data_IF_043487585726
#
_entry.id   IF_043487585726
#
_cell.length_a   1.000
_cell.length_b   1.000
_cell.length_c   1.000
_cell.angle_alpha   90.00
_cell.angle_beta   90.00
_cell.angle_gamma   90.00
#
_symmetry.space_group_name_H-M   'P 1'
#
loop_
_entity.id
_entity.type
_entity.pdbx_description
1 polymer ?
#
# COMPACT_ATOMS: atom_id res chain seq x y z
N UNK A 1 31.11 -11.04 -2.08
CA UNK A 1 30.67 -11.60 -1.51
C UNK A 1 29.48 -12.82 -1.23
N UNK A 2 29.11 -13.33 -0.18
CA UNK A 2 28.00 -14.03 -0.54
C UNK A 2 26.69 -13.49 0.78
N UNK A 3 25.95 -12.69 0.59
CA UNK A 3 24.81 -12.06 1.86
C UNK A 3 23.82 -12.96 1.66
N UNK A 4 23.09 -12.91 2.69
CA UNK A 4 22.13 -14.00 3.74
C UNK A 4 20.92 -12.65 3.91
N UNK A 5 19.94 -12.31 3.40
CA UNK A 5 18.91 -11.39 3.77
C UNK A 5 17.73 -12.25 4.58
N UNK A 6 17.16 -11.35 5.37
CA UNK A 6 16.33 -12.50 6.15
C UNK A 6 15.29 -11.71 5.81
N UNK A 7 13.86 -12.10 5.93
CA UNK A 7 12.44 -11.49 5.01
C UNK A 7 12.59 -11.17 4.06
N UNK A 8 11.16 -11.24 3.18
CA UNK A 8 11.39 -10.76 1.84
C UNK A 8 10.24 -9.64 1.56
N UNK A 9 9.78 -8.65 2.67
CA UNK A 9 9.25 -7.54 3.01
C UNK A 9 9.72 -6.57 1.78
N UNK A 10 9.55 -5.36 1.85
CA UNK A 10 9.66 -4.48 0.97
C UNK A 10 11.42 -3.95 1.34
N UNK A 11 12.13 -3.55 2.65
CA UNK A 11 13.32 -3.57 2.86
C UNK A 11 14.43 -4.56 2.65
N UNK A 12 13.80 -5.65 3.10
CA UNK A 12 14.66 -7.04 2.01
C UNK A 12 14.53 -7.26 1.08
N UNK A 13 13.09 -6.91 0.12
CA UNK A 13 13.75 -7.07 -0.95
C UNK A 13 14.30 -6.16 -2.30
N UNK A 14 14.27 -5.07 -1.29
CA UNK A 14 15.02 -4.09 -2.14
C UNK A 14 16.79 -3.62 -1.53
N UNK A 15 17.22 -4.69 -1.16
CA UNK A 15 18.22 -4.28 -0.24
C UNK A 15 18.85 -5.64 -1.29
N UNK A 16 18.39 -6.90 -1.53
CA UNK A 16 18.30 -7.42 -2.18
C UNK A 16 18.58 -6.98 -3.72
N UNK A 17 17.79 -6.62 -4.06
CA UNK A 17 18.06 -5.93 -5.61
C UNK A 17 19.21 -4.87 -5.53
N UNK A 18 19.40 -4.29 -4.90
CA UNK A 18 20.45 -3.18 -4.37
C UNK A 18 21.79 -4.36 -5.00
N UNK A 19 22.08 -5.04 -3.68
CA UNK A 19 23.00 -6.06 -3.78
C UNK A 19 23.20 -6.47 -4.41
N UNK A 20 22.67 -7.62 -5.48
CA UNK A 20 22.46 -8.97 -6.32
C UNK A 20 23.38 -8.40 -7.20
N UNK A 21 23.21 -6.66 -7.77
CA UNK A 21 24.60 -6.18 -8.38
C UNK A 21 25.55 -6.58 -8.39
N UNK A 22 26.32 -6.84 -7.23
CA UNK A 22 27.89 -6.81 -7.11
C UNK A 22 27.61 -8.18 -6.27
N UNK A 23 26.80 -8.46 -5.61
CA UNK A 23 27.04 -9.63 -4.43
C UNK A 23 26.01 -10.99 -5.03
N UNK A 24 26.70 -11.83 -4.63
CA UNK A 24 25.64 -13.24 -4.23
C UNK A 24 24.63 -13.42 -3.35
N UNK A 25 23.65 -12.99 -3.12
CA UNK A 25 22.36 -12.80 -2.46
C UNK A 25 21.30 -13.89 -2.32
N UNK A 26 21.60 -14.40 -1.05
CA UNK A 26 20.34 -15.14 -0.47
C UNK A 26 19.09 -14.18 0.11
N UNK A 27 17.74 -14.62 -0.20
CA UNK A 27 16.66 -14.39 0.46
C UNK A 27 15.69 -15.40 1.45
N UNK A 28 15.86 -15.28 2.55
CA UNK A 28 15.41 -16.06 3.44
C UNK A 28 13.62 -15.98 3.57
N UNK A 29 12.76 -16.28 3.23
CA UNK A 29 11.53 -16.17 3.79
C UNK A 29 10.78 -17.24 4.83
N UNK A 30 10.13 -17.09 6.19
CA UNK A 30 8.97 -17.78 6.90
C UNK A 30 7.57 -18.30 6.27
N UNK A 31 7.18 -17.02 5.43
CA UNK A 31 5.97 -17.63 4.78
C UNK A 31 5.65 -17.95 3.50
N UNK A 32 4.87 -18.20 2.93
CA UNK A 32 4.64 -19.50 1.58
C UNK A 32 5.09 -18.13 0.70
N UNK A 33 4.81 -17.02 0.67
CA UNK A 33 4.54 -15.84 -0.59
C UNK A 33 5.85 -14.71 0.24
N UNK A 34 5.79 -14.00 -0.94
CA UNK A 34 6.90 -12.92 -1.02
C UNK A 34 6.23 -11.47 -0.98
N UNK A 35 6.60 -10.37 -0.22
CA UNK A 35 6.08 -9.15 -0.26
C UNK A 35 6.07 -8.63 0.94
N UNK A 36 5.73 -9.57 2.07
CA UNK A 36 5.50 -9.29 3.61
C UNK A 36 3.98 -8.69 3.86
N UNK A 37 4.70 -7.24 4.40
CA UNK A 37 2.70 -6.47 4.38
C UNK A 37 2.70 -5.92 2.73
N UNK A 38 3.28 -6.09 1.86
CA UNK A 38 2.72 -5.46 0.57
C UNK A 38 2.40 -7.21 -0.46
N UNK A 39 0.90 -7.19 -0.26
CA UNK A 39 0.50 -8.43 -0.52
C UNK A 39 -0.92 -8.33 -1.51
N UNK A 40 -1.06 -8.66 -2.72
CA UNK A 40 -1.83 -8.64 -3.67
C UNK A 40 -2.34 -10.37 -4.09
N UNK A 41 -4.01 -9.93 -3.56
CA UNK A 41 -5.02 -11.48 -4.36
C UNK A 41 -5.11 -11.31 -5.46
N UNK A 42 -5.40 -12.58 -6.43
CA UNK A 42 -6.12 -12.41 -6.81
C UNK A 42 -7.25 -13.30 -6.71
N UNK A 43 -8.45 -12.00 -7.76
CA UNK A 43 -10.03 -12.50 -7.68
C UNK A 43 -10.60 -12.76 -8.87
N UNK A 44 -11.40 -13.82 -8.66
CA UNK A 44 -11.85 -13.92 -9.70
C UNK A 44 -13.59 -13.69 -9.67
N UNK A 45 -13.97 -12.73 -10.03
CA UNK A 45 -15.73 -12.39 -10.26
C UNK A 45 -16.48 -11.71 -11.43
N UNK A 46 -17.37 -12.38 -11.24
CA UNK A 46 -18.30 -12.20 -12.85
C UNK A 46 -17.36 -12.43 -14.39
N UNK A 47 -16.35 -13.96 -14.30
CA UNK A 47 -15.61 -14.36 -15.18
C UNK A 47 -14.59 -13.32 -15.55
N UNK A 48 -13.92 -12.26 -14.48
CA UNK A 48 -12.75 -11.71 -14.89
C UNK A 48 -11.81 -11.54 -13.48
N UNK A 49 -10.77 -11.69 -14.07
CA UNK A 49 -9.50 -11.75 -12.81
C UNK A 49 -8.80 -10.46 -12.36
N UNK A 50 -9.16 -10.12 -11.12
CA UNK A 50 -8.64 -9.31 -10.68
C UNK A 50 -7.51 -8.99 -9.32
N UNK A 51 -6.29 -8.24 -9.64
CA UNK A 51 -5.39 -8.55 -8.73
C UNK A 51 -5.97 -7.11 -7.63
N UNK A 52 -6.15 -7.37 -6.14
CA UNK A 52 -5.99 -7.15 -5.44
C UNK A 52 -5.05 -6.66 -4.50
N UNK A 53 -4.73 -5.35 -4.28
CA UNK A 53 -3.66 -5.12 -3.22
C UNK A 53 -4.55 -4.84 -1.73
N UNK A 54 -4.23 -5.89 -0.63
CA UNK A 54 -4.63 -5.84 0.38
C UNK A 54 -3.62 -4.90 1.82
N UNK A 55 -2.52 -5.08 1.49
CA UNK A 55 -1.74 -4.42 2.01
C UNK A 55 -1.39 -2.89 1.99
N UNK A 56 -0.16 -2.34 1.44
CA UNK A 56 0.56 -1.23 1.26
C UNK A 56 -0.69 -0.66 -0.19
N UNK A 57 -1.75 -0.36 -0.33
CA UNK A 57 -2.28 0.09 -1.32
C UNK A 57 -2.05 1.48 -2.43
N UNK A 58 -2.16 2.71 -1.33
CA UNK A 58 -1.37 4.09 -1.56
C UNK A 58 -0.09 4.64 -1.40
N UNK A 59 0.41 5.37 -2.47
CA UNK A 59 1.41 6.55 -1.85
C UNK A 59 1.25 7.13 -2.10
N UNK A 60 1.94 8.27 -2.29
CA UNK A 60 2.04 9.30 -3.30
C UNK A 60 3.70 10.22 -3.33
N UNK A 61 3.87 10.66 -4.93
CA UNK A 61 4.88 11.49 -5.30
C UNK A 61 5.83 12.00 -4.38
N UNK A 62 5.20 13.02 -3.31
CA UNK A 62 5.67 14.38 -2.61
C UNK A 62 6.40 13.41 -1.21
N UNK A 63 6.18 12.47 -0.58
CA UNK A 63 6.54 11.88 0.50
C UNK A 63 7.29 10.82 0.38
N UNK A 64 6.98 9.44 -1.03
CA UNK A 64 7.88 8.74 -0.85
C UNK A 64 9.01 8.90 -2.35
N UNK A 65 9.86 9.40 -2.15
CA UNK A 65 10.58 9.82 -3.70
C UNK A 65 11.51 8.55 -4.02
N UNK A 66 11.79 7.98 -2.85
CA UNK A 66 12.69 6.77 -3.13
C UNK A 66 12.40 5.78 -3.78
N UNK A 67 10.75 5.39 -3.01
CA UNK A 67 10.55 4.37 -3.58
C UNK A 67 9.45 4.45 -4.91
N UNK A 68 9.46 5.76 -5.12
CA UNK A 68 9.20 6.30 -6.96
C UNK A 68 10.56 6.09 -8.01
N UNK A 69 11.99 6.07 -7.27
CA UNK A 69 12.90 5.66 -7.76
C UNK A 69 12.81 4.17 -8.23
N UNK A 70 12.68 3.59 -6.64
CA UNK A 70 12.59 2.26 -6.54
C UNK A 70 11.60 1.66 -8.39
N UNK A 71 9.90 2.06 -7.94
CA UNK A 71 9.35 1.62 -9.14
C UNK A 71 9.56 1.66 -10.23
N UNK A 72 9.86 3.26 -10.87
CA UNK A 72 10.95 3.01 -12.07
C UNK A 72 11.77 2.40 -12.55
N UNK A 73 12.62 1.62 -11.39
CA UNK A 73 14.22 1.43 -11.68
C UNK A 73 13.55 -0.46 -12.24
N UNK A 74 12.27 -0.67 -11.88
CA UNK A 74 12.04 -1.95 -11.70
C UNK A 74 10.44 -1.98 -12.84
N UNK A 75 10.40 -0.68 -13.35
CA UNK A 75 9.77 -1.12 -14.53
C UNK A 75 7.91 -1.41 -14.04
N UNK A 76 7.66 -1.16 -12.49
CA UNK A 76 6.63 -1.31 -11.68
C UNK A 76 5.62 -0.44 -12.23
N UNK A 77 4.45 -0.30 -12.43
CA UNK A 77 3.25 0.29 -12.88
C UNK A 77 2.25 1.04 -11.61
N UNK A 78 1.82 2.32 -11.58
CA UNK A 78 1.07 2.74 -10.77
C UNK A 78 0.15 3.47 -11.52
N UNK A 79 -1.43 3.43 -10.55
CA UNK A 79 -2.37 4.52 -11.45
C UNK A 79 -2.24 5.25 -10.64
N UNK A 80 -3.40 6.17 -10.81
CA UNK A 80 -3.83 7.66 -9.84
C UNK A 80 -4.96 6.95 -9.50
N UNK A 81 -4.87 7.79 -8.45
CA UNK A 81 -6.59 7.19 -7.31
C UNK A 81 -6.45 8.55 -6.33
N UNK A 82 -7.80 8.66 -5.75
CA UNK A 82 -8.07 9.22 -4.84
C UNK A 82 -7.98 8.64 -3.55
N UNK A 83 -7.39 9.08 -2.50
CA UNK A 83 -7.54 8.72 -1.54
C UNK A 83 -8.52 9.53 -0.17
N UNK A 84 -9.85 8.81 0.09
CA UNK A 84 -10.81 9.66 1.51
C UNK A 84 -10.70 9.06 2.24
N UNK A 85 -11.35 9.65 3.08
CA UNK A 85 -10.89 9.04 4.90
C UNK A 85 -12.88 9.49 4.98
N UNK A 86 -13.36 8.74 6.24
CA UNK A 86 -14.61 8.70 6.90
C UNK A 86 -14.16 8.14 8.41
N UNK A 87 -14.90 8.69 9.20
CA UNK A 87 -15.42 8.61 10.18
C UNK A 87 -16.77 8.09 10.83
N UNK A 88 -16.70 7.31 11.58
CA UNK A 88 -17.72 7.13 12.25
C UNK A 88 -17.53 6.30 13.51
N UNK A 89 -18.68 7.28 15.07
CA UNK A 89 -18.49 6.96 16.27
C UNK A 89 -19.75 6.74 16.54
N UNK A 90 -19.99 5.44 16.88
CA UNK A 90 -21.13 4.90 17.54
C UNK A 90 -21.37 5.38 18.73
N UNK A 91 -20.81 5.73 19.43
CA UNK A 91 -20.98 6.05 20.94
C UNK A 91 -21.68 7.36 20.72
N UNK A 92 -20.86 8.52 20.04
CA UNK A 92 -21.82 9.82 19.85
C UNK A 92 -22.21 10.10 18.53
N UNK A 93 -22.96 8.58 17.83
CA UNK A 93 -23.46 9.08 16.28
C UNK A 93 -22.73 9.71 15.76
N UNK A 94 -21.52 10.24 15.68
CA UNK A 94 -20.77 11.31 14.39
C UNK A 94 -20.42 10.56 13.62
N UNK A 95 -20.87 10.72 12.48
CA UNK A 95 -20.52 10.63 11.19
C UNK A 95 -19.84 11.71 10.07
N UNK A 96 -18.82 11.58 9.32
CA UNK A 96 -18.19 12.45 8.35
C UNK A 96 -16.79 12.00 7.78
N UNK A 97 -17.29 12.60 6.74
CA UNK A 97 -16.47 12.60 5.40
C UNK A 97 -15.23 13.33 5.22
N UNK A 98 -13.84 12.96 5.02
CA UNK A 98 -13.14 14.41 4.37
C UNK A 98 -12.98 14.89 3.42
N UNK A 99 -13.68 14.23 2.16
CA UNK A 99 -13.19 14.64 1.10
C UNK A 99 -14.04 15.69 0.60
N UNK A 100 -15.37 16.42 1.04
CA UNK A 100 -15.75 17.85 0.92
C UNK A 100 -16.21 17.94 1.88
N UNK A 101 -16.97 19.11 1.76
CA UNK A 101 -17.30 20.39 2.76
C UNK A 101 -19.02 19.63 3.12
N UNK A 102 -19.46 19.13 1.76
CA UNK A 102 -20.74 18.19 2.11
C UNK A 102 -20.48 17.15 2.51
N UNK A 103 -19.33 16.02 2.88
CA UNK A 103 -19.27 15.10 3.38
C UNK A 103 -18.60 15.65 4.69
N UNK A 104 -18.19 16.43 5.23
CA UNK A 104 -18.00 17.11 6.74
C UNK A 104 -19.26 17.65 7.11
N UNK A 105 -19.69 18.35 6.49
CA UNK A 105 -21.56 18.40 7.21
C UNK A 105 -21.97 17.67 6.79
N UNK A 106 -21.46 16.35 7.17
CA UNK A 106 -23.50 15.25 6.55
C UNK A 106 -24.34 15.29 7.42
N UNK A 107 -24.03 15.54 8.40
CA UNK A 107 -24.98 15.53 9.73
C UNK A 107 -25.19 16.99 10.04
N UNK A 108 -25.64 17.91 9.11
CA UNK A 108 -26.15 19.32 9.12
C UNK A 108 -26.20 19.76 10.96
N UNK A 109 -27.66 18.97 10.71
CA UNK A 109 -28.28 19.31 12.42
C UNK A 109 -26.96 19.38 13.80
N UNK A 110 -25.77 18.71 13.67
CA UNK A 110 -25.01 19.01 14.68
C UNK A 110 -24.37 20.57 14.40
N UNK A 111 -24.80 21.16 13.29
CA UNK A 111 -23.98 22.70 13.89
C UNK A 111 -25.06 23.22 14.67
N UNK A 112 -26.25 22.94 14.86
CA UNK A 112 -27.33 24.00 15.66
C UNK A 112 -26.88 23.04 17.30
N UNK A 113 -26.47 22.06 17.82
CA UNK A 113 -26.19 22.02 18.80
C UNK A 113 -24.86 22.71 19.31
#
# INVERSE_FOLDING_TARGET
MKIAIIGSGISGLTSAYLLSKEHKVHVYEVQNYVGGHVHTLPVFLNGMNYEIDTGFIVFNDKTYPNFNKLLTQINALSQPTSMSFSVKCQTKGLEYNGTSINGLFAQRLNLLK
#
